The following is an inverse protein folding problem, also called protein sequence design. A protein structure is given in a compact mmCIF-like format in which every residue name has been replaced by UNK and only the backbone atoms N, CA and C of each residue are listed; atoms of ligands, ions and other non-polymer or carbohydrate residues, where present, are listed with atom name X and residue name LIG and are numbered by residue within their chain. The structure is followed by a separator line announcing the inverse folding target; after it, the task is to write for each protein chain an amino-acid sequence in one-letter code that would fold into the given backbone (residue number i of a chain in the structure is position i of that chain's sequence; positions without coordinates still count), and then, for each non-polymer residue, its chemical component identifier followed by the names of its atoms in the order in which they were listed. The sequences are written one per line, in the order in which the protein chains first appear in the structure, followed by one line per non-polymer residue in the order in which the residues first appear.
data_IF_203042850799
#
_entry.id   IF_203042850799
#
_cell.length_a   1.000
_cell.length_b   1.000
_cell.length_c   1.000
_cell.angle_alpha   90.00
_cell.angle_beta   90.00
_cell.angle_gamma   90.00
#
_symmetry.space_group_name_H-M   'P 1'
#
loop_
_entity.id
_entity.type
_entity.pdbx_description
1 polymer ?
#
# COMPACT_ATOMS: atom_id res chain seq x y z
N UNK A 1 6.53 17.92 21.70
CA UNK A 1 6.68 16.14 21.06
C UNK A 1 6.40 16.35 19.97
N UNK A 2 6.62 16.56 19.36
CA UNK A 2 6.68 16.72 17.37
C UNK A 2 6.59 15.46 16.72
N UNK A 3 5.90 14.79 17.02
CA UNK A 3 5.37 13.29 16.04
C UNK A 3 5.14 13.44 14.77
N UNK A 4 6.33 13.32 14.25
CA UNK A 4 5.85 13.87 12.78
C UNK A 4 5.53 11.88 12.12
N UNK A 5 4.08 11.80 11.61
CA UNK A 5 3.49 10.97 11.56
C UNK A 5 3.91 10.34 9.81
N UNK A 6 4.35 9.62 9.86
CA UNK A 6 5.52 8.91 8.73
C UNK A 6 4.57 8.01 7.54
N UNK A 7 3.72 7.91 7.74
CA UNK A 7 2.57 6.83 7.09
C UNK A 7 2.43 7.82 6.22
N UNK A 8 2.38 6.83 4.95
CA UNK A 8 2.32 7.44 3.32
C UNK A 8 0.46 6.57 2.87
N UNK A 9 -0.31 6.83 2.54
CA UNK A 9 -0.96 6.18 1.82
C UNK A 9 -1.15 6.26 0.41
N UNK A 10 -1.00 5.03 -0.70
CA UNK A 10 -1.08 5.41 -1.90
C UNK A 10 -2.37 5.03 -3.10
N UNK A 11 -2.99 4.97 -3.69
CA UNK A 11 -4.42 4.86 -4.33
C UNK A 11 -3.86 4.68 -6.03
N UNK A 12 -4.22 3.80 -6.13
CA UNK A 12 -3.57 3.45 -8.18
C UNK A 12 -4.91 2.89 -8.78
N UNK A 13 -5.29 2.70 -10.09
CA UNK A 13 -6.32 2.29 -10.24
C UNK A 13 -5.96 0.86 -11.19
N UNK A 14 -4.51 0.52 -11.50
CA UNK A 14 -3.77 -0.80 -11.19
C UNK A 14 -2.46 -1.16 -10.43
N UNK A 15 -2.51 -2.05 -10.97
CA UNK A 15 -0.60 -2.84 -10.41
C UNK A 15 0.18 -1.73 -10.77
N UNK A 16 -0.16 -1.67 -11.80
CA UNK A 16 1.11 -0.82 -13.12
C UNK A 16 1.52 0.11 -12.63
N UNK A 17 0.46 1.39 -12.58
CA UNK A 17 0.34 2.52 -11.88
C UNK A 17 0.81 2.00 -10.33
N UNK A 18 0.39 1.30 -9.51
CA UNK A 18 1.03 1.29 -7.97
C UNK A 18 2.45 0.85 -7.99
N UNK A 19 2.83 0.38 -8.90
CA UNK A 19 4.18 0.09 -9.00
C UNK A 19 4.84 1.39 -9.03
N UNK A 20 4.81 2.31 -10.50
CA UNK A 20 5.00 3.43 -10.77
C UNK A 20 5.07 4.31 -9.97
N UNK A 21 4.36 4.68 -8.81
CA UNK A 21 3.97 5.38 -7.25
C UNK A 21 4.88 5.03 -6.71
N UNK A 22 5.66 4.04 -6.12
CA UNK A 22 5.86 3.11 -5.39
C UNK A 22 7.28 3.59 -5.49
N UNK A 23 8.06 3.70 -6.90
CA UNK A 23 9.04 3.52 -7.86
C UNK A 23 9.55 5.62 -7.30
N UNK A 24 8.61 6.30 -7.34
CA UNK A 24 8.73 7.51 -7.60
C UNK A 24 8.56 8.12 -6.57
N UNK A 25 7.64 7.78 -5.89
CA UNK A 25 8.00 7.70 -3.56
C UNK A 25 9.40 6.83 -3.46
N UNK A 26 10.37 6.01 -3.90
CA UNK A 26 11.00 5.42 -3.34
C UNK A 26 12.15 6.30 -3.45
N UNK A 27 12.44 6.95 -4.66
CA UNK A 27 12.97 7.66 -5.11
C UNK A 27 13.04 9.12 -4.36
N UNK A 28 11.95 9.97 -4.60
CA UNK A 28 11.92 11.13 -3.61
C UNK A 28 12.46 10.81 -2.31
N UNK A 29 11.80 9.64 -1.35
CA UNK A 29 11.75 9.44 -0.08
C UNK A 29 13.37 9.56 -0.08
N UNK A 30 13.82 8.69 -0.72
CA UNK A 30 15.79 8.64 -1.38
C UNK A 30 16.46 10.09 -0.64
N UNK A 31 15.91 10.88 -2.22
CA UNK A 31 16.70 12.54 -1.65
C UNK A 31 16.28 13.13 -0.70
N UNK A 32 15.45 12.87 0.07
CA UNK A 32 15.01 13.39 1.30
C UNK A 32 15.74 12.46 2.68
N UNK A 33 16.85 11.35 2.38
CA UNK A 33 18.03 10.25 3.46
C UNK A 33 16.41 9.50 3.90
N UNK A 34 15.41 9.45 3.44
CA UNK A 34 13.81 8.48 4.33
C UNK A 34 14.05 7.37 3.27
N UNK A 35 13.66 6.12 3.62
CA UNK A 35 13.72 4.87 2.92
C UNK A 35 11.85 4.23 3.50
N UNK A 36 11.79 3.77 2.67
CA UNK A 36 10.42 2.65 2.26
C UNK A 36 10.90 1.10 3.08
N UNK A 37 10.09 1.55 4.25
CA UNK A 37 9.84 -0.51 4.86
C UNK A 37 9.02 -0.88 4.10
N UNK A 38 9.41 -1.37 2.92
CA UNK A 38 8.43 -2.30 2.53
C UNK A 38 7.84 -4.22 3.32
N UNK A 39 8.97 -4.00 4.41
CA UNK A 39 8.25 -5.30 5.28
C UNK A 39 6.82 -4.84 6.15
N UNK A 40 6.94 -3.54 6.25
CA UNK A 40 6.04 -2.90 6.89
C UNK A 40 4.65 -2.22 5.73
N UNK A 41 5.46 -2.01 5.02
CA UNK A 41 4.04 -1.57 3.96
C UNK A 41 2.89 -2.76 3.13
N UNK A 42 1.76 -2.46 3.16
CA UNK A 42 0.95 -3.17 2.84
C UNK A 42 0.01 -2.97 1.76
N UNK A 43 0.01 -3.71 0.61
CA UNK A 43 -0.96 -3.12 -0.43
C UNK A 43 -2.45 -4.15 -0.24
N UNK A 44 -3.44 -3.34 -0.63
CA UNK A 44 -5.16 -4.22 -0.70
C UNK A 44 -5.83 -3.83 -2.00
N UNK A 45 -5.93 -4.72 -2.28
CA UNK A 45 -6.46 -4.66 -4.12
C UNK A 45 -8.26 -4.80 -3.62
N UNK A 46 -8.77 -3.32 -4.11
CA UNK A 46 -9.95 -3.77 -3.84
C UNK A 46 -10.89 -3.81 -5.45
N UNK A 47 -11.70 -4.78 -5.22
CA UNK A 47 -11.83 -5.48 -6.41
C UNK A 47 -13.48 -5.49 -6.16
N UNK A 48 -14.24 -5.23 -6.56
CA UNK A 48 -15.71 -4.95 -6.76
C UNK A 48 -16.40 -5.82 -7.45
N UNK A 49 -15.46 -6.63 -8.43
CA UNK A 49 -16.25 -7.99 -9.52
C UNK A 49 -16.30 -8.81 -8.93
N UNK A 50 -15.27 -9.45 -7.60
CA UNK A 50 -14.72 -10.43 -6.88
C UNK A 50 -13.92 -11.65 -8.03
N UNK A 51 -12.89 -10.94 -9.07
CA UNK A 51 -12.47 -12.07 -10.38
C UNK A 51 -11.16 -11.95 -9.46
N UNK A 52 -11.36 -13.02 -9.08
CA UNK A 52 -9.67 -14.03 -8.94
C UNK A 52 -8.56 -13.52 -8.31
N UNK A 53 -8.52 -12.40 -7.47
CA UNK A 53 -7.16 -11.62 -7.02
C UNK A 53 -6.29 -12.20 -5.84
N UNK A 54 -7.19 -13.51 -5.43
CA UNK A 54 -6.93 -14.08 -4.47
C UNK A 54 -5.28 -15.31 -5.05
N UNK A 55 -4.82 -14.87 -5.99
CA UNK A 55 -4.02 -15.63 -6.29
C UNK A 55 -2.28 -14.41 -6.05
N UNK A 56 -2.76 -13.35 -6.03
CA UNK A 56 -1.67 -12.21 -6.28
C UNK A 56 -1.15 -11.91 -4.93
N UNK A 57 0.08 -12.47 -4.22
CA UNK A 57 0.64 -12.40 -3.17
C UNK A 57 1.52 -11.43 -2.83
N UNK A 58 2.02 -10.57 -3.80
CA UNK A 58 2.93 -9.14 -3.61
C UNK A 58 2.37 -8.20 -4.82
N UNK A 59 2.53 -6.99 -4.65
CA UNK A 59 3.03 -6.16 -5.65
C UNK A 59 4.35 -5.07 -5.28
N UNK A 60 4.63 -5.23 -6.55
CA UNK A 60 6.27 -5.03 -6.57
C UNK A 60 6.98 -5.81 -5.32
N UNK A 61 7.30 -4.90 -4.29
CA UNK A 61 8.14 -5.36 -3.13
C UNK A 61 7.32 -5.46 -1.74
N UNK A 62 5.87 -5.28 -1.92
CA UNK A 62 4.71 -5.37 -1.05
C UNK A 62 3.80 -6.06 -0.70
N UNK A 63 3.80 -6.64 0.60
CA UNK A 63 3.12 -7.57 0.49
C UNK A 63 1.47 -6.95 0.61
N UNK A 64 0.51 -8.21 -0.20
CA UNK A 64 -0.83 -8.06 -0.78
C UNK A 64 -1.68 -8.74 0.67
N UNK A 65 -2.51 -8.05 1.00
CA UNK A 65 -3.57 -8.14 2.29
C UNK A 65 -4.87 -8.32 1.55
N UNK A 66 -5.52 -8.70 2.38
CA UNK A 66 -6.99 -8.77 1.97
C UNK A 66 -7.58 -8.08 3.19
N UNK A 67 -6.87 -7.54 4.55
CA UNK A 67 -7.74 -6.15 5.18
C UNK A 67 -6.11 -5.90 6.20
N UNK A 68 -6.39 -4.48 6.57
CA UNK A 68 -5.28 -4.18 7.79
C UNK A 68 -6.27 -3.34 8.90
N UNK A 69 -5.60 -2.82 9.51
CA UNK A 69 -5.89 -1.75 10.75
C UNK A 69 -5.39 -0.74 10.29
N UNK A 70 -5.76 0.46 10.14
CA UNK A 70 -5.70 1.96 9.79
C UNK A 70 -6.17 2.61 11.19
N UNK A 71 -5.66 3.42 11.63
CA UNK A 71 -6.03 4.34 12.73
C UNK A 71 -7.12 3.76 13.82
N UNK A 72 -7.05 2.28 13.90
CA UNK A 72 -7.44 1.57 14.68
C UNK A 72 -9.00 1.12 14.34
N UNK A 73 -9.17 1.25 13.21
CA UNK A 73 -10.53 0.51 12.07
C UNK A 73 -9.62 -0.48 11.21
N UNK A 74 -10.54 -1.89 11.15
CA UNK A 74 -9.97 -2.88 9.97
C UNK A 74 -10.74 -2.35 9.13
N UNK A 75 -10.14 -2.34 8.01
CA UNK A 75 -10.42 -1.92 6.93
C UNK A 75 -10.07 -3.14 5.81
N UNK A 76 -11.45 -3.88 4.72
CA UNK A 76 -11.50 -4.62 4.19
C UNK A 76 -12.03 -3.81 2.77
N UNK A 77 -12.27 -5.17 1.98
CA UNK A 77 -13.10 -4.98 0.66
C UNK A 77 -14.33 -5.17 0.71
N UNK A 78 -14.89 -5.36 1.92
CA UNK A 78 -16.49 -5.38 2.50
C UNK A 78 -17.28 -4.05 2.82
N UNK A 79 -16.47 -3.08 2.58
CA UNK A 79 -16.98 -1.65 2.71
C UNK A 79 -17.62 -1.16 3.78
N UNK A 80 -17.42 -2.14 4.88
CA UNK A 80 -18.07 -1.55 6.03
C UNK A 80 -18.00 0.12 6.59
#
# INVERSE_FOLDING_TARGET
NLRFADDTTLIAASQEELVALLNILGQHSAAHGLGINYTKTKVMIVDREHNNHQAIKSVGRCEVVQSFVYLGSLIDNSGS
#
